data_IF_141992462730
#
_entry.id   IF_141992462730
#
_cell.length_a   1.000
_cell.length_b   1.000
_cell.length_c   1.000
_cell.angle_alpha   90.00
_cell.angle_beta   90.00
_cell.angle_gamma   90.00
#
_symmetry.space_group_name_H-M   'P 1'
#
loop_
_entity.id
_entity.type
_entity.pdbx_description
1 polymer ?
#
# COMPACT_ATOMS: atom_id res chain seq x y z
N UNK A 1 -0.39 10.24 11.32
CA UNK A 1 -1.30 8.90 10.02
C UNK A 1 -0.43 8.07 9.49
N UNK A 2 0.81 8.41 9.28
CA UNK A 2 1.38 7.31 8.37
C UNK A 2 2.24 6.44 9.30
N UNK A 3 1.76 6.13 10.71
CA UNK A 3 2.58 4.34 11.64
C UNK A 3 1.80 3.41 11.42
N UNK A 4 0.28 3.69 10.78
CA UNK A 4 -0.43 2.31 10.80
C UNK A 4 0.16 1.15 9.41
N UNK A 5 0.39 1.54 8.66
CA UNK A 5 0.98 0.96 7.18
C UNK A 5 2.56 0.22 8.13
N UNK A 6 3.29 0.71 8.62
CA UNK A 6 4.92 0.73 9.07
C UNK A 6 4.46 -0.63 10.50
N UNK A 7 3.15 -0.39 11.31
CA UNK A 7 2.87 -1.76 11.92
C UNK A 7 2.53 -2.09 11.43
N UNK A 8 1.41 -2.43 10.88
CA UNK A 8 1.25 -3.70 9.80
C UNK A 8 2.07 -4.83 8.46
N UNK A 9 3.13 -4.00 8.53
CA UNK A 9 4.38 -4.59 7.80
C UNK A 9 4.91 -5.56 8.83
N UNK A 10 5.21 -4.63 10.17
CA UNK A 10 5.66 -5.41 11.18
C UNK A 10 5.31 -6.81 11.62
N UNK A 11 4.02 -7.19 11.84
CA UNK A 11 2.93 -7.35 12.38
C UNK A 11 3.03 -9.22 11.11
N UNK A 12 3.10 -8.31 9.90
CA UNK A 12 3.59 -9.44 8.73
C UNK A 12 4.61 -10.28 8.72
N UNK A 13 5.61 -9.81 9.32
CA UNK A 13 7.25 -10.00 9.19
C UNK A 13 7.35 -11.02 10.64
N UNK A 14 6.81 -11.00 11.28
CA UNK A 14 6.79 -11.06 12.69
C UNK A 14 6.01 -12.59 12.97
N UNK A 15 4.88 -12.74 12.09
CA UNK A 15 3.82 -13.84 12.38
C UNK A 15 4.57 -14.88 11.23
N UNK A 16 5.58 -14.25 10.28
CA UNK A 16 5.63 -15.25 9.05
C UNK A 16 4.51 -15.72 8.31
N UNK A 17 3.24 -15.33 8.63
CA UNK A 17 1.39 -15.73 8.04
C UNK A 17 1.12 -14.28 7.53
N UNK A 18 0.47 -14.00 6.12
CA UNK A 18 0.02 -13.04 5.99
C UNK A 18 -1.75 -13.34 6.27
N UNK A 19 -1.87 -14.49 6.72
CA UNK A 19 -3.80 -14.95 7.06
C UNK A 19 -4.64 -13.70 7.84
N UNK A 20 -3.75 -12.38 8.73
CA UNK A 20 -4.29 -11.33 9.38
C UNK A 20 -4.25 -10.42 8.62
N UNK A 21 -3.95 -10.05 7.20
CA UNK A 21 -3.49 -8.74 6.57
C UNK A 21 -4.47 -8.55 4.84
N UNK A 22 -5.42 -7.95 5.66
CA UNK A 22 -6.15 -8.60 3.77
C UNK A 22 -5.77 -7.73 3.11
N UNK A 23 -5.12 -8.57 1.97
CA UNK A 23 -4.81 -8.12 0.41
C UNK A 23 -6.14 -6.70 -0.22
N UNK A 24 -7.01 -6.71 0.75
CA UNK A 24 -8.19 -6.18 -0.14
C UNK A 24 -7.81 -4.66 0.37
N UNK A 25 -7.47 -4.65 1.87
CA UNK A 25 -7.31 -3.51 2.30
C UNK A 25 -6.45 -2.72 1.56
N UNK A 26 -5.36 -3.05 1.23
CA UNK A 26 -4.06 -2.72 -0.13
C UNK A 26 -4.66 -2.08 -0.88
N UNK A 27 -5.63 -3.10 -2.06
CA UNK A 27 -5.85 -2.91 -2.84
C UNK A 27 -7.17 -1.86 -2.98
N UNK A 28 -8.12 -1.52 -1.74
CA UNK A 28 -8.95 -0.15 -1.46
C UNK A 28 -7.83 1.18 -1.62
N UNK A 29 -6.85 1.00 -0.71
CA UNK A 29 -5.69 1.86 -0.51
C UNK A 29 -5.13 2.58 -1.85
N UNK A 30 -4.70 1.28 -2.95
CA UNK A 30 -3.88 1.50 -4.23
C UNK A 30 -5.31 2.22 -4.96
N UNK A 31 -6.41 2.08 -5.21
CA UNK A 31 -7.45 3.07 -5.92
C UNK A 31 -7.79 4.04 -5.36
N UNK A 32 -7.40 4.56 -3.65
CA UNK A 32 -7.43 5.61 -3.56
C UNK A 32 -6.50 6.27 -3.76
N UNK A 33 -5.14 5.90 -4.27
CA UNK A 33 -3.76 6.99 -4.59
C UNK A 33 -4.15 7.25 -6.18
N UNK A 34 -4.32 5.79 -6.65
CA UNK A 34 -4.91 6.37 -8.28
C UNK A 34 -6.09 7.08 -8.40
N UNK A 35 -7.06 7.36 -7.37
CA UNK A 35 -7.98 8.83 -7.60
C UNK A 35 -7.23 9.88 -7.01
N UNK A 36 -6.79 9.52 -6.28
CA UNK A 36 -6.09 11.17 -5.63
C UNK A 36 -4.88 11.78 -6.69
N UNK A 37 -4.30 10.80 -7.34
CA UNK A 37 -3.24 10.89 -8.41
C UNK A 37 -3.91 11.90 -9.95
N UNK A 38 -4.45 10.78 -10.20
CA UNK A 38 -5.52 11.50 -11.36
C UNK A 38 -6.62 13.07 -10.73
N UNK A 39 -7.08 13.03 -9.56
CA UNK A 39 -7.26 14.47 -8.95
C UNK A 39 -6.61 15.48 -9.23
N UNK A 40 -5.54 15.08 -8.43
CA UNK A 40 -3.89 15.55 -8.48
C UNK A 40 -3.52 16.57 -9.82
N UNK A 41 -3.73 15.52 -10.92
CA UNK A 41 -3.70 15.82 -12.23
C UNK A 41 -4.19 16.94 -12.59
N UNK A 42 -5.52 16.30 -13.18
CA UNK A 42 -6.75 17.15 -13.67
C UNK A 42 -6.66 18.66 -12.76
N UNK A 43 -6.19 18.88 -11.59
CA UNK A 43 -6.59 20.23 -10.80
C UNK A 43 -4.88 20.71 -10.98
N UNK A 44 -4.30 20.18 -12.07
CA UNK A 44 -2.81 20.63 -11.82
C UNK A 44 -1.57 20.97 -11.04
N UNK A 45 -2.15 20.11 -9.67
CA UNK A 45 -1.56 20.39 -8.03
C UNK A 45 -0.60 19.25 -7.80
N UNK A 46 0.65 19.98 -8.00
CA UNK A 46 1.95 19.36 -7.69
C UNK A 46 1.92 18.94 -5.86
N UNK A 47 1.53 19.36 -5.27
CA UNK A 47 1.59 19.08 -3.61
C UNK A 47 0.57 17.88 -3.38
N UNK A 48 -0.43 17.34 -4.27
CA UNK A 48 -1.22 16.04 -4.12
C UNK A 48 -0.82 15.22 -5.37
N UNK A 49 0.01 15.61 -6.35
CA UNK A 49 0.81 14.07 -7.27
C UNK A 49 1.97 13.81 -6.64
N UNK A 50 2.86 14.61 -5.91
CA UNK A 50 4.13 14.00 -5.68
C UNK A 50 3.69 13.09 -4.53
N UNK A 51 3.07 13.53 -2.97
CA UNK A 51 3.05 12.29 -2.04
C UNK A 51 2.16 11.33 -2.27
N UNK A 52 0.84 11.73 -3.12
CA UNK A 52 0.46 10.22 -3.63
C UNK A 52 1.03 9.27 -4.88
N UNK A 53 1.67 9.34 -5.43
CA UNK A 53 2.82 9.06 -6.38
C UNK A 53 3.32 8.26 -5.60
N UNK A 54 4.45 8.45 -4.25
CA UNK A 54 5.31 8.01 -3.72
C UNK A 54 4.33 6.99 -2.63
N UNK A 55 2.91 7.24 -2.37
CA UNK A 55 2.52 6.30 -1.20
C UNK A 55 1.76 5.02 -2.46
N UNK A 56 1.75 5.50 -3.89
CA UNK A 56 1.25 4.23 -4.07
C UNK A 56 3.03 3.23 -4.71
N UNK A 57 3.85 3.62 -5.10
CA UNK A 57 4.60 3.05 -4.88
C UNK A 57 5.30 2.27 -3.57
N UNK A 58 4.78 2.92 -2.71
CA UNK A 58 5.20 2.00 -1.43
C UNK A 58 4.05 0.86 -1.56
N UNK A 59 2.56 1.29 -1.94
CA UNK A 59 2.05 0.43 -1.57
C UNK A 59 1.99 -0.95 -2.10
N UNK A 60 2.71 -0.97 -3.95
CA UNK A 60 2.45 -1.31 -4.81
C UNK A 60 3.48 -2.62 -4.35
N UNK A 61 4.88 -1.87 -3.29
CA UNK A 61 5.80 -2.57 -3.14
C UNK A 61 5.32 -3.63 -2.13
N UNK A 62 4.74 -3.11 -0.81
CA UNK A 62 3.96 -3.51 -0.15
C UNK A 62 3.25 -4.92 -0.23
N UNK A 63 2.71 -4.90 -1.32
CA UNK A 63 1.65 -5.89 -1.95
C UNK A 63 2.60 -6.74 -2.60
N UNK A 64 3.31 -6.98 -3.49
CA UNK A 64 4.07 -7.30 -4.12
C UNK A 64 4.80 -8.32 -3.25
N UNK A 65 5.51 -7.52 -1.70
CA UNK A 65 6.20 -8.19 -0.80
C UNK A 65 5.34 -9.22 0.13
N UNK A 66 3.86 -9.28 0.48
CA UNK A 66 2.89 -9.43 0.95
C UNK A 66 2.74 -11.37 0.34
N UNK A 67 2.28 -10.99 -1.27
CA UNK A 67 2.15 -11.67 -2.05
C UNK A 67 3.21 -13.00 -2.30
N UNK A 68 4.49 -12.49 -2.20
CA UNK A 68 5.46 -13.37 -2.02
C UNK A 68 5.71 -14.10 -1.29
N UNK A 69 5.75 -13.75 -0.15
CA UNK A 69 5.66 -14.35 1.64
C UNK A 69 4.33 -15.06 1.78
N UNK A 70 3.38 -15.24 1.23
CA UNK A 70 2.00 -15.83 1.19
C UNK A 70 2.21 -16.99 0.79
N UNK A 71 2.90 -17.10 -0.67
CA UNK A 71 3.53 -18.17 -1.63
C UNK A 71 4.60 -19.10 -1.02
N UNK A 72 5.15 -18.55 0.21
CA UNK A 72 6.11 -19.60 0.96
C UNK A 72 5.38 -20.24 2.21
N UNK A 73 4.48 -20.24 2.24
CA UNK A 73 3.43 -20.91 3.68
C UNK A 73 2.97 -21.50 2.97
N UNK A 74 2.42 -22.07 1.78
CA UNK A 74 1.88 -22.97 1.12
C UNK A 74 3.05 -23.95 0.64
#
# INVERSE_FOLDING_TARGET
>A
MALGPVLQIRKIVEHKSSGSISIGYFLVLLVGFVLWLAYGIAASNVALIVPNSVAAIVIVATIVVALRYRQRAD
#
